data_IF_554127247073
#
_entry.id   IF_554127247073
#
_cell.length_a   1.000
_cell.length_b   1.000
_cell.length_c   1.000
_cell.angle_alpha   90.00
_cell.angle_beta   90.00
_cell.angle_gamma   90.00
#
_symmetry.space_group_name_H-M   'P 1'
#
loop_
_entity.id
_entity.type
_entity.pdbx_description
1 polymer ?
#
# COMPACT_ATOMS: atom_id res chain seq x y z
N UNK A 1 19.48 31.60 38.58
CA UNK A 1 18.86 30.74 37.85
C UNK A 1 17.98 31.24 36.31
N UNK A 2 18.18 31.00 35.33
CA UNK A 2 17.70 31.65 34.01
C UNK A 2 16.38 31.27 34.21
N UNK A 3 15.43 32.04 34.37
CA UNK A 3 13.95 31.38 35.00
C UNK A 3 13.36 31.08 33.34
N UNK A 4 13.91 31.78 32.23
CA UNK A 4 13.71 30.91 30.99
C UNK A 4 13.82 29.48 30.78
N UNK A 5 15.14 29.01 31.48
CA UNK A 5 15.52 27.58 31.24
C UNK A 5 15.03 26.88 32.08
N UNK A 6 14.17 27.25 33.05
CA UNK A 6 13.72 26.28 33.97
C UNK A 6 11.78 26.09 33.24
N UNK A 7 11.35 27.36 32.69
CA UNK A 7 10.09 27.29 32.32
C UNK A 7 10.35 26.38 30.98
N UNK A 8 11.57 26.26 30.19
CA UNK A 8 11.54 25.66 28.95
C UNK A 8 11.63 24.41 29.47
N UNK A 9 12.26 23.68 30.41
CA UNK A 9 12.28 22.38 30.93
C UNK A 9 11.46 21.86 31.54
N UNK A 10 10.11 22.81 32.42
CA UNK A 10 8.99 22.47 32.46
C UNK A 10 8.08 22.18 31.49
N UNK A 11 8.08 23.15 30.31
CA UNK A 11 7.12 22.57 29.58
C UNK A 11 7.33 21.41 28.74
N UNK A 12 9.16 21.22 28.23
CA UNK A 12 9.28 20.20 27.81
C UNK A 12 8.52 19.02 28.16
N UNK A 13 9.21 19.09 30.31
CA UNK A 13 8.27 18.12 30.56
C UNK A 13 6.92 17.43 30.11
N UNK A 14 6.60 19.11 30.53
CA UNK A 14 4.65 18.99 30.02
C UNK A 14 4.15 18.35 28.98
N UNK A 15 4.66 18.27 28.06
CA UNK A 15 4.39 18.24 26.92
C UNK A 15 5.00 16.50 26.50
N UNK A 16 5.93 16.14 27.44
CA UNK A 16 6.58 14.60 26.91
C UNK A 16 5.70 13.43 28.26
N UNK A 17 5.87 13.68 29.54
CA UNK A 17 5.21 13.16 30.54
C UNK A 17 3.99 12.89 30.57
N UNK A 18 2.78 14.27 30.58
CA UNK A 18 1.53 14.11 30.28
C UNK A 18 1.01 14.11 28.81
N UNK A 19 0.94 14.95 27.64
CA UNK A 19 0.36 14.97 26.86
C UNK A 19 0.73 14.14 25.99
N UNK A 20 1.78 13.86 25.85
CA UNK A 20 2.62 12.49 25.11
C UNK A 20 2.05 11.22 25.24
N UNK A 21 1.90 10.63 26.68
CA UNK A 21 1.11 9.85 27.21
C UNK A 21 -0.33 9.35 27.00
N UNK A 22 -0.70 10.89 27.07
CA UNK A 22 -2.28 10.52 26.73
C UNK A 22 -2.59 10.48 25.47
N UNK A 23 -1.85 10.79 24.94
CA UNK A 23 -2.06 10.79 23.14
C UNK A 23 -1.60 8.92 22.74
N UNK A 24 -0.47 8.70 23.14
CA UNK A 24 0.05 7.00 23.09
C UNK A 24 -1.21 6.43 23.55
N UNK A 25 -1.71 6.56 25.13
CA UNK A 25 -2.90 6.15 25.77
C UNK A 25 -4.18 5.67 24.60
N UNK A 26 -4.19 6.90 24.16
CA UNK A 26 -6.04 7.08 22.70
C UNK A 26 -5.13 5.67 21.49
N UNK A 27 -3.49 6.47 21.44
CA UNK A 27 -3.46 5.49 20.18
C UNK A 27 -3.54 3.80 20.42
N UNK A 28 -2.96 3.18 21.18
CA UNK A 28 -3.06 1.86 22.08
C UNK A 28 -4.58 1.21 22.54
N UNK A 29 -5.48 2.14 22.98
CA UNK A 29 -6.34 1.90 23.52
C UNK A 29 -7.13 1.03 22.33
N UNK A 30 -7.22 1.54 21.16
CA UNK A 30 -7.69 0.58 19.47
C UNK A 30 -9.16 1.07 20.07
N UNK A 31 -10.39 2.25 20.89
CA UNK A 31 -11.23 2.66 20.86
C UNK A 31 -11.71 3.64 19.94
N UNK A 32 -10.84 3.99 18.99
CA UNK A 32 -11.00 5.32 17.86
C UNK A 32 -11.85 4.85 16.49
N UNK A 33 -12.79 5.30 16.23
CA UNK A 33 -13.48 5.19 15.26
C UNK A 33 -12.22 5.38 13.99
N UNK A 34 -12.33 5.46 12.86
CA UNK A 34 -11.31 5.62 11.97
C UNK A 34 -11.33 7.29 11.57
N UNK A 35 -11.85 8.27 11.59
CA UNK A 35 -12.42 9.43 11.23
C UNK A 35 -11.57 9.97 12.53
N UNK A 36 -11.95 9.37 13.92
CA UNK A 36 -11.39 10.25 14.98
C UNK A 36 -9.35 10.07 15.20
N UNK A 37 -9.24 8.69 14.32
CA UNK A 37 -7.81 8.48 14.72
C UNK A 37 -6.99 9.22 13.61
N UNK A 38 -7.80 9.81 12.25
CA UNK A 38 -7.68 10.80 11.24
C UNK A 38 -7.26 11.99 11.93
N UNK A 39 -8.43 12.23 13.10
CA UNK A 39 -8.34 13.88 13.34
C UNK A 39 -6.96 14.11 14.16
N UNK A 40 -6.77 12.69 14.65
CA UNK A 40 -5.55 12.01 16.19
C UNK A 40 -4.37 12.76 15.14
N UNK A 41 -4.44 12.33 14.05
CA UNK A 41 -3.10 12.55 13.20
C UNK A 41 -2.71 13.70 13.04
N UNK A 42 -3.69 14.65 12.59
CA UNK A 42 -3.79 16.06 12.55
C UNK A 42 -3.40 16.69 13.16
N UNK A 43 -3.94 16.48 14.47
CA UNK A 43 -3.87 17.23 15.74
C UNK A 43 -2.26 16.98 15.97
N UNK A 44 -2.31 15.77 16.37
CA UNK A 44 -0.19 15.72 15.99
C UNK A 44 0.20 16.72 15.45
N UNK A 45 0.29 16.51 14.47
CA UNK A 45 0.98 17.23 13.76
C UNK A 45 0.96 18.51 13.33
N UNK A 46 -0.51 19.31 14.16
CA UNK A 46 -0.26 20.78 14.54
C UNK A 46 0.29 20.90 15.35
N UNK A 47 0.03 19.83 16.97
CA UNK A 47 1.11 19.85 17.87
C UNK A 47 2.45 20.04 17.99
N UNK A 48 3.76 19.41 16.70
CA UNK A 48 4.52 19.35 16.75
C UNK A 48 4.86 20.33 16.39
N UNK A 49 4.16 21.27 15.23
CA UNK A 49 4.75 22.35 14.62
C UNK A 49 4.30 23.48 15.64
N UNK A 50 3.44 23.47 16.81
CA UNK A 50 3.58 24.55 18.04
C UNK A 50 4.48 24.47 18.85
N UNK A 51 5.29 23.67 18.76
CA UNK A 51 6.20 23.55 19.61
C UNK A 51 7.56 24.66 19.67
N UNK A 52 7.54 25.27 18.34
CA UNK A 52 8.62 26.38 18.17
C UNK A 52 7.55 27.91 18.58
N UNK A 53 6.48 27.82 18.27
CA UNK A 53 5.63 28.68 18.75
C UNK A 53 5.55 28.77 20.41
N UNK A 54 5.32 27.72 21.07
CA UNK A 54 5.06 27.46 22.79
C UNK A 54 6.98 28.04 23.27
N UNK A 55 7.96 27.47 22.38
CA UNK A 55 9.00 28.32 22.87
C UNK A 55 9.52 29.60 22.69
N UNK A 56 8.68 30.37 21.42
CA UNK A 56 9.06 31.95 21.73
C UNK A 56 8.10 32.33 22.17
N UNK A 57 6.98 31.90 22.98
CA UNK A 57 5.99 32.37 23.52
C UNK A 57 6.10 32.58 25.46
N UNK A 58 7.07 31.30 25.55
CA UNK A 58 7.89 31.42 26.95
C UNK A 58 8.90 32.44 26.84
N UNK A 59 9.75 32.34 25.88
CA UNK A 59 10.48 33.39 26.15
C UNK A 59 9.94 34.81 26.12
N UNK A 60 9.68 35.00 25.25
CA UNK A 60 8.23 36.24 25.71
C UNK A 60 8.12 36.25 26.84
N UNK A 61 7.62 35.47 27.55
CA UNK A 61 7.06 35.61 29.04
C UNK A 61 8.42 35.90 29.96
N UNK A 62 9.36 35.37 29.67
CA UNK A 62 10.39 35.76 30.45
C UNK A 62 11.24 36.88 30.45
N UNK A 63 10.47 37.52 29.26
CA UNK A 63 11.63 39.30 28.90
C UNK A 63 12.45 38.93 27.88
N UNK A 64 12.99 37.46 27.26
CA UNK A 64 13.77 37.21 26.28
C UNK A 64 13.73 37.74 25.13
N UNK A 65 14.20 39.01 24.54
CA UNK A 65 14.33 38.83 23.16
C UNK A 65 14.19 38.01 21.92
N UNK A 66 12.17 38.14 21.15
CA UNK A 66 12.65 36.96 20.14
C UNK A 66 13.50 36.55 19.21
N UNK A 67 14.61 37.96 18.91
CA UNK A 67 15.79 37.43 18.31
C UNK A 67 17.02 36.59 18.87
N UNK A 68 16.81 36.66 20.40
CA UNK A 68 17.74 35.77 21.52
C UNK A 68 17.30 34.39 20.99
N UNK A 69 15.87 34.09 21.73
CA UNK A 69 15.26 32.57 21.50
C UNK A 69 15.90 32.06 19.64
N UNK A 70 15.13 33.07 18.78
CA UNK A 70 15.07 32.24 17.44
C UNK A 70 16.77 31.75 17.25
N UNK A 71 17.72 32.62 18.10
CA UNK A 71 18.96 32.18 17.58
C UNK A 71 19.33 30.86 18.61
N UNK A 72 18.57 30.23 19.44
CA UNK A 72 19.06 29.67 20.19
C UNK A 72 18.60 28.05 19.95
N UNK A 73 19.68 27.64 19.01
CA UNK A 73 19.37 26.32 18.38
C UNK A 73 18.84 24.78 19.26
N UNK A 74 18.49 25.52 20.07
CA UNK A 74 18.47 24.27 21.45
C UNK A 74 16.19 24.50 21.30
N UNK A 75 16.04 23.54 20.31
CA UNK A 75 14.38 23.05 20.22
C UNK A 75 14.02 22.68 21.75
N UNK A 76 12.55 22.63 21.57
CA UNK A 76 11.88 21.41 22.77
C UNK A 76 12.45 19.72 22.30
N UNK A 77 12.58 18.78 23.60
CA UNK A 77 13.04 17.44 22.67
C UNK A 77 11.64 16.78 23.08
N UNK A 78 10.41 17.48 23.28
CA UNK A 78 9.09 17.47 23.23
C UNK A 78 8.56 17.07 21.59
N UNK A 79 9.20 18.00 20.66
CA UNK A 79 9.07 17.91 19.05
C UNK A 79 9.10 16.42 18.60
N UNK A 80 10.29 15.96 19.39
CA UNK A 80 10.82 15.08 18.41
C UNK A 80 10.03 13.64 19.21
N UNK A 81 9.94 13.43 20.09
CA UNK A 81 8.92 12.80 20.53
C UNK A 81 7.07 12.64 20.48
N UNK A 82 6.87 13.75 20.09
CA UNK A 82 5.33 13.84 19.50
C UNK A 82 5.45 13.71 17.74
N UNK A 83 6.60 13.76 17.12
CA UNK A 83 6.82 13.48 15.75
C UNK A 83 7.18 11.48 15.49
N UNK A 84 7.78 11.24 17.09
CA UNK A 84 7.65 9.75 17.00
C UNK A 84 5.64 9.12 17.58
N UNK A 85 5.02 9.48 18.09
CA UNK A 85 3.65 9.19 18.33
C UNK A 85 3.09 9.72 17.12
N UNK A 86 3.28 11.12 16.00
CA UNK A 86 2.71 10.73 14.90
C UNK A 86 3.28 9.54 13.98
N UNK A 87 3.91 9.02 14.02
CA UNK A 87 4.35 7.77 12.90
C UNK A 87 3.94 6.55 14.09
N UNK A 88 3.74 6.70 14.91
CA UNK A 88 2.88 5.72 15.76
C UNK A 88 1.02 5.30 15.75
N UNK A 89 0.53 6.88 15.56
CA UNK A 89 -0.56 6.45 15.07
C UNK A 89 -1.06 6.53 13.12
N UNK A 90 0.26 7.19 12.73
CA UNK A 90 -0.05 6.71 10.98
C UNK A 90 0.38 5.42 10.93
N UNK A 91 0.84 4.31 11.70
CA UNK A 91 0.93 2.81 11.87
C UNK A 91 -0.31 2.42 12.08
N UNK A 92 -0.77 2.76 13.19
CA UNK A 92 -2.51 2.72 13.56
C UNK A 92 -3.12 3.08 12.46
N UNK A 93 -3.25 3.72 11.88
CA UNK A 93 -3.82 4.12 10.64
C UNK A 93 -4.24 2.89 9.50
N UNK A 94 -2.83 2.97 9.22
CA UNK A 94 -2.72 1.44 8.25
C UNK A 94 -3.32 0.44 8.62
N UNK A 95 -2.86 0.26 10.14
CA UNK A 95 -3.40 -1.30 10.03
C UNK A 95 -4.71 -1.14 10.47
N UNK A 96 -5.78 0.12 10.69
CA UNK A 96 -6.95 -0.47 10.71
C UNK A 96 -7.55 0.11 9.35
N UNK A 97 -6.98 0.41 8.30
CA UNK A 97 -7.73 0.75 6.77
C UNK A 97 -7.30 -1.04 6.09
N UNK A 98 -5.88 -1.73 6.26
CA UNK A 98 -5.84 -2.71 6.00
C UNK A 98 -6.82 -3.83 6.47
N UNK A 99 -7.48 -3.67 8.00
CA UNK A 99 -8.17 -4.59 8.39
C UNK A 99 -9.53 -4.30 7.45
N UNK A 100 -9.72 -3.33 7.57
CA UNK A 100 -11.16 -3.10 6.29
C UNK A 100 -10.73 -3.47 5.05
N UNK A 101 -10.23 -3.42 4.33
CA UNK A 101 -9.69 -3.82 3.03
C UNK A 101 -9.65 -5.00 3.41
N UNK A 102 -9.48 -5.73 4.17
CA UNK A 102 -9.24 -7.37 4.42
C UNK A 102 -10.74 -7.82 4.44
N UNK A 103 -11.98 -7.17 4.85
CA UNK A 103 -13.16 -7.77 4.94
C UNK A 103 -13.82 -7.54 3.70
N UNK A 104 -13.17 -7.01 2.46
CA UNK A 104 -13.68 -6.74 1.13
C UNK A 104 -12.21 -7.84 0.33
N UNK A 105 -11.57 -7.80 0.40
CA UNK A 105 -11.08 -8.80 0.04
C UNK A 105 -10.93 -10.37 0.33
N UNK A 106 -11.53 -10.77 1.40
CA UNK A 106 -12.08 -12.20 1.81
C UNK A 106 -13.53 -12.53 0.02
N UNK A 107 -14.21 -11.76 -0.58
CA UNK A 107 -14.73 -12.03 -1.45
C UNK A 107 -13.85 -12.44 -2.72
N UNK A 108 -12.36 -12.53 -2.49
CA UNK A 108 -11.86 -12.96 -3.68
C UNK A 108 -11.96 -14.92 -3.71
N UNK A 109 -12.86 -15.60 -2.60
CA UNK A 109 -13.10 -16.74 -2.64
C UNK A 109 -13.87 -16.71 -3.20
N UNK A 110 -14.71 -15.98 -3.54
CA UNK A 110 -15.79 -15.97 -4.47
C UNK A 110 -15.52 -16.03 -5.84
N UNK A 111 -14.00 -15.51 -6.72
CA UNK A 111 -13.44 -15.29 -7.88
C UNK A 111 -13.71 -16.72 -8.84
N UNK A 112 -14.14 -17.00 -9.66
CA UNK A 112 -14.10 -17.91 -10.40
C UNK A 112 -12.84 -18.05 -11.30
N UNK A 113 -11.77 -18.98 -10.49
CA UNK A 113 -10.65 -19.07 -11.31
C UNK A 113 -10.58 -19.54 -12.30
N UNK A 114 -11.15 -20.81 -12.63
CA UNK A 114 -11.55 -21.66 -13.70
C UNK A 114 -12.63 -21.47 -14.94
N UNK A 115 -13.05 -20.25 -14.67
CA UNK A 115 -14.09 -19.23 -16.05
C UNK A 115 -13.72 -20.10 -17.29
N UNK A 116 -14.71 -20.08 -18.18
CA UNK A 116 -14.84 -21.18 -19.19
C UNK A 116 -14.42 -19.78 -20.37
N UNK A 117 -14.74 -18.34 -19.94
CA UNK A 117 -15.41 -17.22 -20.51
C UNK A 117 -13.98 -16.14 -19.74
N UNK A 118 -13.41 -14.95 -20.68
CA UNK A 118 -13.21 -14.00 -19.59
C UNK A 118 -14.30 -12.91 -19.02
N UNK A 119 -14.61 -12.63 -17.88
CA UNK A 119 -15.08 -11.62 -17.31
C UNK A 119 -15.19 -10.49 -18.19
N UNK A 120 -16.25 -9.48 -18.65
CA UNK A 120 -16.46 -8.18 -19.08
C UNK A 120 -16.49 -7.22 -18.19
N UNK A 121 -16.49 -7.53 -16.73
CA UNK A 121 -16.50 -6.67 -15.37
C UNK A 121 -14.94 -6.75 -14.66
N UNK A 122 -14.90 -5.78 -13.40
CA UNK A 122 -14.32 -5.97 -12.56
C UNK A 122 -14.83 -7.14 -11.52
N UNK A 123 -14.44 -7.74 -10.86
CA UNK A 123 -14.45 -8.73 -9.89
C UNK A 123 -15.07 -7.99 -8.15
N UNK A 124 -16.05 -8.14 -7.91
CA UNK A 124 -16.88 -7.49 -6.88
C UNK A 124 -16.08 -7.41 -5.63
N UNK A 125 -15.14 -8.14 -5.63
CA UNK A 125 -14.19 -7.39 -4.40
C UNK A 125 -12.93 -6.20 -4.73
N UNK A 126 -12.69 -6.16 -6.16
CA UNK A 126 -12.04 -5.28 -5.98
C UNK A 126 -13.14 -3.87 -6.56
N UNK A 127 -14.69 -4.04 -6.91
CA UNK A 127 -15.23 -2.82 -6.79
C UNK A 127 -15.17 -2.61 -5.56
N UNK A 128 -16.09 -3.30 -4.44
CA UNK A 128 -15.72 -2.73 -2.76
C UNK A 128 -14.52 -2.09 -2.36
N UNK A 129 -13.08 -2.52 -2.77
CA UNK A 129 -12.34 -1.93 -2.60
C UNK A 129 -11.95 -0.52 -3.03
N UNK A 130 -12.36 -0.19 -4.36
CA UNK A 130 -12.60 1.00 -4.83
C UNK A 130 -13.40 2.14 -4.13
N UNK A 131 -14.94 1.45 -4.31
CA UNK A 131 -16.12 2.02 -2.97
C UNK A 131 -14.87 2.80 -2.00
N UNK A 132 -14.68 1.60 -1.13
CA UNK A 132 -13.85 1.99 -0.23
C UNK A 132 -13.05 2.82 0.30
N UNK A 133 -12.01 3.02 -1.17
CA UNK A 133 -10.88 3.61 -0.70
C UNK A 133 -11.03 5.42 -1.66
N UNK A 134 -12.12 5.36 -2.22
CA UNK A 134 -12.63 6.99 -2.60
C UNK A 134 -13.22 7.53 -0.94
N UNK A 135 -13.90 6.77 -0.82
CA UNK A 135 -14.81 7.48 0.70
C UNK A 135 -13.42 7.27 1.78
N UNK A 136 -12.09 6.48 1.67
CA UNK A 136 -11.07 6.69 2.75
C UNK A 136 -10.02 8.38 2.49
N UNK A 137 -10.03 8.10 0.66
CA UNK A 137 -8.86 9.00 0.81
C UNK A 137 -9.70 10.74 0.65
N UNK A 138 -10.58 10.90 0.21
CA UNK A 138 -11.64 12.01 -0.01
C UNK A 138 -11.66 13.06 1.48
N UNK A 139 -11.78 12.56 2.92
CA UNK A 139 -11.63 13.10 4.00
C UNK A 139 -10.22 12.96 4.54
N UNK A 140 -9.48 11.54 4.27
CA UNK A 140 -8.11 12.13 4.73
C UNK A 140 -7.36 12.74 4.04
N UNK A 141 -7.54 13.53 2.21
CA UNK A 141 -6.84 14.67 2.10
C UNK A 141 -6.79 15.64 2.63
N UNK A 142 -8.26 16.04 3.44
CA UNK A 142 -8.45 17.40 4.26
C UNK A 142 -7.54 17.61 5.42
N UNK A 143 -7.71 16.12 6.24
CA UNK A 143 -7.04 16.18 7.65
C UNK A 143 -5.85 16.00 7.96
N UNK A 144 -5.68 14.84 7.09
CA UNK A 144 -4.05 14.28 7.21
C UNK A 144 -2.94 14.53 6.96
N UNK A 145 -1.98 15.00 7.32
CA UNK A 145 -0.68 15.89 6.26
C UNK A 145 -0.25 14.63 5.34
N UNK A 146 0.41 15.47 4.19
CA UNK A 146 0.43 15.03 2.75
C UNK A 146 1.39 13.45 3.34
N UNK A 147 2.27 13.78 4.23
CA UNK A 147 3.44 11.97 4.62
C UNK A 147 2.48 11.13 4.84
N UNK A 148 1.33 11.23 6.02
CA UNK A 148 0.58 10.56 6.58
C UNK A 148 -0.28 10.12 5.49
N UNK A 149 -1.11 10.78 4.70
CA UNK A 149 -2.04 10.30 3.13
C UNK A 149 -1.21 9.73 2.48
N UNK A 150 0.16 9.93 2.51
CA UNK A 150 0.54 9.20 1.14
C UNK A 150 0.63 7.55 2.00
N UNK A 151 1.51 7.38 3.55
CA UNK A 151 1.80 6.31 4.13
C UNK A 151 1.02 5.59 4.37
N UNK A 152 -0.51 5.66 4.21
CA UNK A 152 -1.86 5.35 4.44
C UNK A 152 -2.21 4.89 3.12
N UNK A 153 -2.39 5.54 1.86
CA UNK A 153 -2.70 5.20 0.56
C UNK A 153 -1.67 3.79 0.32
N UNK A 154 -0.48 4.19 0.48
CA UNK A 154 0.53 3.38 -0.76
C UNK A 154 0.14 2.02 0.61
N UNK A 155 0.31 1.34 1.67
CA UNK A 155 -0.02 0.80 2.66
C UNK A 155 -0.87 -0.41 2.51
N UNK A 156 -2.11 0.51 2.30
CA UNK A 156 -3.35 0.01 1.36
C UNK A 156 -3.30 -0.98 0.07
N UNK A 157 -2.82 0.11 -1.21
CA UNK A 157 -2.33 -0.51 -2.20
C UNK A 157 -1.04 -1.48 -1.94
N UNK A 158 -0.39 -1.72 -1.32
CA UNK A 158 0.61 -2.60 -1.20
C UNK A 158 -0.20 -3.95 -0.25
N UNK A 159 -1.08 -3.80 0.86
CA UNK A 159 -1.45 -4.78 1.34
C UNK A 159 -2.19 -5.38 0.09
N UNK A 160 -3.45 -4.97 -1.17
CA UNK A 160 -4.03 -5.35 -1.81
C UNK A 160 -3.64 -5.87 -3.05
N UNK A 161 -1.70 -5.27 -2.89
CA UNK A 161 -1.49 -6.70 -3.70
C UNK A 161 -0.77 -7.21 -3.37
N UNK A 162 -0.46 -7.82 -2.01
CA UNK A 162 -0.22 -8.92 -1.20
C UNK A 162 -1.14 -9.51 -1.26
N UNK A 163 -2.48 -9.14 -0.92
CA UNK A 163 -3.50 -10.31 -0.96
C UNK A 163 -3.78 -11.30 -1.73
N UNK A 164 -3.76 -10.55 -3.15
CA UNK A 164 -3.88 -10.59 -4.42
C UNK A 164 -3.05 -12.07 -4.76
N UNK A 165 -1.30 -11.52 -4.32
CA UNK A 165 -0.54 -12.33 -4.74
C UNK A 165 -0.49 -13.94 -3.61
N UNK A 166 -0.95 -13.65 -2.18
CA UNK A 166 -1.11 -14.59 -1.13
C UNK A 166 -2.09 -15.40 -1.80
N UNK A 167 -3.10 -15.41 -2.22
CA UNK A 167 -4.50 -15.71 -2.97
C UNK A 167 -3.68 -17.15 -4.11
N UNK A 168 -3.06 -15.94 -4.94
CA UNK A 168 -2.76 -17.09 -5.71
C UNK A 168 -1.44 -18.11 -5.58
N UNK A 169 -1.09 -17.59 -4.37
CA UNK A 169 0.27 -18.69 -3.52
C UNK A 169 -0.09 -19.77 -2.66
N UNK A 170 -1.69 -19.26 -2.44
CA UNK A 170 -2.02 -20.54 -1.03
C UNK A 170 -3.11 -21.93 -1.91
N UNK A 171 -3.08 -22.32 -1.48
CA UNK A 171 -3.32 -23.97 -1.48
C UNK A 171 -5.71 -23.62 -1.89
N UNK A 172 -5.64 -22.22 -1.32
CA UNK A 172 -7.47 -22.27 -1.65
C UNK A 172 -7.56 -21.95 -3.44
N UNK A 173 -6.30 -21.86 -4.20
CA UNK A 173 -6.49 -21.31 -5.26
C UNK A 173 -5.83 -22.80 -6.04
N UNK A 174 -6.45 -23.79 -6.17
CA UNK A 174 -5.93 -24.84 -6.89
C UNK A 174 -5.06 -24.82 -8.04
N UNK A 175 -6.00 -24.12 -9.06
CA UNK A 175 -5.94 -24.22 -10.53
C UNK A 175 -6.04 -23.16 -10.59
N UNK A 176 -5.82 -22.44 -11.48
CA UNK A 176 -6.79 -20.82 -11.90
C UNK A 176 -6.27 -20.92 -13.79
N UNK A 177 -6.75 -20.49 -14.76
CA UNK A 177 -7.03 -20.19 -16.40
C UNK A 177 -6.79 -18.88 -16.55
N UNK A 178 -5.99 -18.63 -18.17
CA UNK A 178 -6.27 -17.27 -18.75
C UNK A 178 -7.33 -16.59 -18.48
N UNK A 179 -8.41 -16.93 -18.41
CA UNK A 179 -9.72 -16.20 -18.25
C UNK A 179 -9.37 -15.31 -16.86
N UNK A 180 -9.54 -15.87 -15.90
CA UNK A 180 -9.03 -15.61 -14.32
C UNK A 180 -8.05 -14.22 -14.32
N UNK A 181 -6.94 -14.93 -15.17
CA UNK A 181 -5.75 -13.59 -15.37
C UNK A 181 -6.38 -12.48 -16.02
N UNK A 182 -7.00 -12.58 -17.36
CA UNK A 182 -7.66 -11.63 -18.25
C UNK A 182 -8.31 -10.51 -16.64
N UNK A 183 -9.59 -11.52 -15.92
CA UNK A 183 -10.12 -10.70 -14.77
C UNK A 183 -9.46 -9.67 -14.02
N UNK A 184 -8.19 -10.44 -13.17
CA UNK A 184 -7.20 -9.56 -12.29
C UNK A 184 -6.64 -8.75 -13.51
N UNK A 185 -6.25 -8.87 -14.62
CA UNK A 185 -5.71 -7.86 -15.55
C UNK A 185 -6.93 -6.48 -15.55
N UNK A 186 -8.06 -6.73 -15.78
CA UNK A 186 -9.24 -6.04 -15.12
C UNK A 186 -9.31 -4.95 -14.10
N UNK A 187 -9.28 -6.12 -12.83
CA UNK A 187 -8.74 -5.27 -11.65
C UNK A 187 -8.02 -4.63 -11.31
N UNK A 188 -6.58 -4.98 -11.85
CA UNK A 188 -5.63 -4.34 -11.55
C UNK A 188 -5.72 -2.63 -12.16
N UNK A 189 -6.09 -2.73 -13.66
CA UNK A 189 -6.36 -1.90 -14.55
C UNK A 189 -7.29 -0.56 -13.94
N UNK A 190 -8.47 -0.97 -13.43
CA UNK A 190 -8.69 0.54 -12.18
C UNK A 190 -8.25 0.49 -11.09
N UNK A 191 -7.51 -0.40 -10.82
CA UNK A 191 -6.87 0.08 -9.66
C UNK A 191 -5.52 0.56 -9.51
N UNK A 192 -4.99 0.63 -10.60
CA UNK A 192 -3.79 1.30 -11.07
C UNK A 192 -4.07 2.65 -11.49
N UNK A 193 -5.57 3.27 -12.58
CA UNK A 193 -6.37 4.20 -13.05
C UNK A 193 -6.69 5.03 -11.22
N UNK A 194 -7.14 4.46 -10.39
CA UNK A 194 -7.27 4.80 -9.23
C UNK A 194 -6.21 5.44 -8.16
N UNK A 195 -5.07 4.72 -8.62
CA UNK A 195 -3.54 4.67 -7.67
C UNK A 195 -3.21 6.40 -8.44
N UNK A 196 -3.34 6.39 -9.97
CA UNK A 196 -2.65 7.43 -10.73
C UNK A 196 -3.27 8.54 -10.65
N UNK A 197 -5.08 8.44 -10.47
CA UNK A 197 -5.55 9.90 -10.24
C UNK A 197 -5.54 10.32 -8.55
N UNK A 198 -5.18 9.30 -7.54
CA UNK A 198 -5.12 10.02 -6.39
C UNK A 198 -3.90 10.74 -6.23
N UNK A 199 -3.29 10.02 -6.77
CA UNK A 199 -1.70 10.50 -6.30
C UNK A 199 -1.77 11.98 -7.29
N UNK A 200 -2.75 12.05 -8.46
CA UNK A 200 -2.22 13.54 -9.07
C UNK A 200 -3.06 14.51 -8.10
N UNK A 201 -4.39 14.18 -7.33
CA UNK A 201 -5.41 14.97 -7.23
C UNK A 201 -5.07 15.14 -5.62
N UNK A 202 -4.46 14.76 -4.81
CA UNK A 202 -3.69 15.00 -3.59
C UNK A 202 -2.42 15.73 -3.52
N UNK A 203 -1.86 16.07 -4.89
CA UNK A 203 -0.83 17.26 -4.90
C UNK A 203 0.43 16.45 -4.08
N UNK A 204 0.83 15.07 -4.10
CA UNK A 204 1.50 13.90 -4.18
C UNK A 204 2.87 14.38 -5.32
N UNK A 205 1.93 14.68 -6.58
CA UNK A 205 3.13 14.67 -7.67
C UNK A 205 3.90 15.98 -7.84
N UNK A 206 3.38 17.07 -7.39
CA UNK A 206 4.16 18.14 -6.66
C UNK A 206 4.89 18.62 -6.18
N UNK A 207 4.88 17.10 -4.54
CA UNK A 207 5.75 17.43 -3.91
C UNK A 207 7.48 16.28 -4.26
N UNK A 208 7.63 16.21 -5.48
CA UNK A 208 8.47 15.63 -5.56
C UNK A 208 8.68 14.29 -5.40
N UNK A 209 8.07 13.70 -4.78
CA UNK A 209 7.70 11.79 -4.05
C UNK A 209 8.12 11.30 -6.15
N UNK A 210 9.07 10.64 -5.88
CA UNK A 210 9.65 9.00 -6.75
C UNK A 210 8.48 8.71 -6.89
N UNK A 211 8.46 7.75 -5.65
CA UNK A 211 7.02 6.39 -6.14
C UNK A 211 5.89 6.69 -5.62
N UNK A 212 5.04 6.87 -6.97
CA UNK A 212 3.89 6.75 -6.65
C UNK A 212 3.14 5.76 -6.41
N UNK A 213 1.74 5.96 -5.84
CA UNK A 213 0.57 4.86 -5.41
C UNK A 213 0.98 3.19 -6.54
N UNK A 214 1.10 4.15 -7.64
CA UNK A 214 1.24 2.86 -8.49
C UNK A 214 1.96 1.57 -8.76
N UNK A 215 3.55 1.94 -8.20
CA UNK A 215 4.33 1.52 -7.95
C UNK A 215 4.20 0.56 -6.34
N UNK A 216 3.53 0.24 -6.17
CA UNK A 216 2.85 -0.61 -4.83
C UNK A 216 2.17 -1.86 -5.53
N UNK A 217 1.40 -1.89 -6.77
CA UNK A 217 1.03 -2.66 -7.77
C UNK A 217 2.03 -3.12 -8.46
N UNK A 218 3.25 -3.19 -8.55
CA UNK A 218 4.43 -3.58 -9.92
C UNK A 218 4.48 -5.15 -9.65
N UNK A 219 4.46 -5.71 -8.26
CA UNK A 219 4.75 -7.04 -8.63
C UNK A 219 3.35 -8.13 -8.96
N UNK A 220 2.26 -7.86 -8.94
CA UNK A 220 1.38 -8.00 -9.43
C UNK A 220 1.39 -8.04 -10.72
N UNK A 221 1.31 -6.31 -11.02
CA UNK A 221 1.51 -6.25 -12.51
C UNK A 221 2.33 -6.79 -13.36
N UNK A 222 3.29 -7.05 -13.11
CA UNK A 222 4.21 -8.12 -13.56
C UNK A 222 4.25 -9.39 -13.87
N UNK A 223 3.56 -9.83 -12.89
CA UNK A 223 2.70 -11.62 -12.75
C UNK A 223 2.10 -11.63 -13.72
N UNK A 224 0.96 -10.60 -13.68
CA UNK A 224 -0.56 -10.87 -14.54
C UNK A 224 0.39 -10.69 -16.47
N UNK A 225 1.50 -9.72 -16.71
CA UNK A 225 1.94 -9.65 -17.97
C UNK A 225 2.86 -10.48 -18.31
N UNK A 226 3.71 -11.01 -17.35
CA UNK A 226 3.86 -12.65 -17.43
C UNK A 226 3.37 -13.94 -18.26
N UNK A 227 2.08 -13.72 -17.08
CA UNK A 227 1.07 -15.27 -17.58
C UNK A 227 0.67 -14.38 -18.87
N UNK A 228 -0.15 -13.63 -19.40
CA UNK A 228 -0.20 -13.04 -20.25
C UNK A 228 0.44 -12.86 -21.43
N UNK A 229 1.70 -13.42 -21.47
CA UNK A 229 2.80 -12.94 -22.20
C UNK A 229 2.64 -13.72 -23.25
N UNK A 230 3.15 -14.16 -24.61
CA UNK A 230 2.80 -14.70 -25.84
C UNK A 230 4.58 -15.95 -25.57
N UNK A 231 5.54 -14.98 -25.21
CA UNK A 231 6.64 -15.40 -24.80
C UNK A 231 6.93 -15.68 -23.37
N UNK A 232 6.71 -15.87 -22.46
CA UNK A 232 6.63 -16.21 -21.07
C UNK A 232 7.51 -16.50 -20.77
N UNK A 233 8.48 -17.52 -21.43
CA UNK A 233 9.90 -18.44 -21.25
C UNK A 233 11.08 -17.00 -21.24
N UNK A 234 10.76 -16.17 -22.19
CA UNK A 234 11.89 -14.98 -21.94
C UNK A 234 12.21 -14.11 -20.40
N UNK A 235 11.70 -14.87 -19.30
CA UNK A 235 11.46 -15.04 -17.81
C UNK A 235 12.79 -14.77 -17.59
N UNK A 236 12.99 -16.33 -17.84
CA UNK A 236 14.56 -16.93 -17.68
C UNK A 236 15.81 -16.08 -18.82
N UNK A 237 15.63 -15.09 -19.62
CA UNK A 237 16.89 -14.36 -19.58
C UNK A 237 16.93 -12.82 -18.74
N UNK A 238 18.36 -12.76 -18.28
CA UNK A 238 18.34 -11.88 -17.09
C UNK A 238 18.28 -10.49 -17.55
N UNK A 239 18.31 -10.21 -19.01
CA UNK A 239 18.45 -8.64 -19.31
C UNK A 239 16.91 -8.57 -19.31
N UNK A 240 16.19 -9.24 -19.99
CA UNK A 240 14.12 -8.94 -19.93
C UNK A 240 13.90 -9.53 -18.40
N UNK A 241 14.10 -9.81 -17.62
CA UNK A 241 13.98 -10.09 -16.11
C UNK A 241 13.86 -8.60 -15.77
N UNK A 242 15.53 -8.29 -15.34
CA UNK A 242 15.52 -7.20 -14.76
C UNK A 242 15.00 -6.06 -15.37
N UNK A 243 14.21 -6.22 -17.09
CA UNK A 243 13.83 -4.63 -17.74
C UNK A 243 12.78 -5.17 -17.21
N UNK A 244 11.87 -5.98 -17.61
CA UNK A 244 9.51 -6.38 -16.86
C UNK A 244 9.61 -7.18 -16.38
N UNK A 245 10.64 -7.44 -15.58
CA UNK A 245 9.84 -8.76 -14.27
C UNK A 245 10.79 -8.50 -13.10
N UNK A 246 11.18 -7.48 -12.76
CA UNK A 246 12.88 -7.44 -12.13
C UNK A 246 11.85 -7.94 -10.58
N UNK A 247 10.50 -7.11 -10.17
CA UNK A 247 10.13 -7.60 -8.97
C UNK A 247 9.41 -9.29 -8.68
N UNK A 248 9.30 -10.25 -9.86
CA UNK A 248 8.95 -11.26 -9.63
C UNK A 248 10.08 -12.37 -8.60
N UNK A 249 10.14 -12.95 -7.77
CA UNK A 249 10.82 -13.97 -7.19
C UNK A 249 10.44 -15.07 -7.83
N UNK A 250 11.55 -15.86 -7.86
CA UNK A 250 11.16 -17.50 -8.42
C UNK A 250 10.43 -18.70 -7.55
N UNK A 251 10.70 -18.23 -6.47
CA UNK A 251 9.92 -19.19 -5.88
C UNK A 251 8.23 -19.18 -5.65
N UNK A 252 8.21 -17.84 -5.71
CA UNK A 252 6.25 -17.08 -5.73
C UNK A 252 5.78 -17.52 -7.58
N UNK A 253 6.65 -17.48 -8.09
CA UNK A 253 6.61 -17.71 -9.45
C UNK A 253 6.27 -19.13 -9.78
N UNK A 254 7.49 -19.84 -9.88
CA UNK A 254 7.28 -21.26 -9.75
C UNK A 254 5.99 -22.04 -9.19
N UNK A 255 5.34 -21.40 -8.36
CA UNK A 255 3.94 -22.16 -7.68
C UNK A 255 2.88 -21.92 -8.15
N UNK A 256 3.18 -20.02 -8.90
CA UNK A 256 1.86 -19.66 -9.33
C UNK A 256 1.79 -20.28 -10.85
N UNK A 257 2.49 -20.69 -11.19
CA UNK A 257 3.12 -21.29 -12.85
C UNK A 257 2.57 -22.41 -12.76
N UNK A 258 2.61 -23.34 -11.89
CA UNK A 258 2.40 -24.54 -11.43
C UNK A 258 0.85 -24.99 -11.47
N UNK A 259 0.64 -23.91 -10.67
CA UNK A 259 -1.11 -23.82 -10.48
C UNK A 259 -2.43 -22.92 -11.83
N UNK A 260 -1.59 -22.60 -12.68
CA UNK A 260 -1.95 -21.76 -13.85
C UNK A 260 -2.14 -22.64 -15.45
N UNK A 261 -3.25 -22.76 -15.92
CA UNK A 261 -3.84 -23.44 -17.06
C UNK A 261 -4.40 -22.79 -18.03
N UNK A 262 -4.01 -22.96 -19.24
CA UNK A 262 -4.43 -22.13 -20.61
C UNK A 262 -5.63 -22.07 -20.96
N UNK A 263 -6.43 -22.91 -20.67
CA UNK A 263 -7.91 -23.45 -20.35
C UNK A 263 -8.40 -24.40 -19.56
N UNK A 264 -9.57 -23.99 -19.40
CA UNK A 264 -10.53 -25.04 -18.07
C UNK A 264 -10.72 -26.04 -19.08
N UNK A 265 -10.57 -27.41 -18.10
CA UNK A 265 -10.59 -29.42 -18.66
C UNK A 265 -11.83 -29.39 -18.67
N UNK A 266 -12.14 -28.93 -20.66
CA UNK A 266 -13.21 -29.13 -20.86
C UNK A 266 -12.91 -30.61 -21.55
N UNK A 267 -14.00 -31.45 -21.17
CA UNK A 267 -14.49 -32.93 -21.66
C UNK A 267 -14.02 -33.29 -23.12
N UNK A 268 -14.14 -32.07 -24.03
CA UNK A 268 -13.85 -32.03 -25.80
C UNK A 268 -12.52 -31.51 -25.90
N UNK A 269 -12.11 -31.04 -25.27
CA UNK A 269 -10.97 -30.00 -25.79
C UNK A 269 -9.66 -30.47 -26.53
N UNK A 270 -9.74 -31.75 -27.23
CA UNK A 270 -8.94 -32.03 -27.53
C UNK A 270 -9.24 -31.83 -29.36
N UNK A 271 -9.95 -31.86 -29.48
CA UNK A 271 -10.62 -31.25 -31.17
C UNK A 271 -11.11 -30.13 -31.59
N UNK A 272 -10.85 -28.58 -30.85
CA UNK A 272 -11.07 -27.78 -31.60
C UNK A 272 -9.50 -26.82 -30.91
N UNK A 273 -8.22 -27.45 -31.27
CA UNK A 273 -7.09 -26.51 -30.80
C UNK A 273 -6.38 -26.14 -32.21
N UNK A 274 -6.71 -25.68 -32.96
CA UNK A 274 -6.39 -25.19 -34.60
C UNK A 274 -5.57 -23.77 -34.63
N UNK A 275 -5.58 -23.13 -33.49
CA UNK A 275 -5.24 -21.83 -33.43
C UNK A 275 -3.51 -21.81 -32.86
N UNK A 276 -2.54 -22.02 -34.03
CA UNK A 276 -1.16 -21.95 -33.83
C UNK A 276 -0.62 -21.03 -32.75
N UNK A 277 -1.05 -19.70 -32.36
CA UNK A 277 -0.44 -18.93 -31.98
C UNK A 277 -0.75 -19.59 -30.34
N UNK A 278 -1.87 -20.10 -29.83
CA UNK A 278 -2.44 -20.57 -28.51
C UNK A 278 -1.13 -21.81 -28.49
N UNK A 279 -1.04 -22.39 -29.14
CA UNK A 279 -0.17 -23.73 -29.51
C UNK A 279 1.04 -23.07 -29.19
N UNK A 280 1.94 -22.13 -29.27
CA UNK A 280 3.03 -21.75 -29.41
C UNK A 280 3.33 -20.98 -27.91
N UNK A 281 2.25 -20.13 -27.71
CA UNK A 281 2.44 -19.39 -26.14
C UNK A 281 2.30 -20.57 -25.26
N UNK A 282 1.50 -21.44 -25.15
CA UNK A 282 1.23 -23.12 -24.11
C UNK A 282 2.75 -23.79 -24.04
N UNK A 283 3.47 -24.00 -25.33
CA UNK A 283 4.85 -24.96 -25.24
C UNK A 283 5.67 -23.87 -24.76
N UNK A 284 5.90 -22.14 -24.43
CA UNK A 284 6.71 -21.14 -24.18
C UNK A 284 6.28 -21.49 -22.64
N UNK A 285 5.09 -21.54 -22.47
CA UNK A 285 4.61 -21.66 -20.75
C UNK A 285 5.43 -22.92 -20.10
N UNK A 286 5.32 -23.80 -21.03
CA UNK A 286 5.80 -25.31 -20.33
C UNK A 286 7.22 -25.49 -19.90
N UNK A 287 7.84 -24.20 -20.99
CA UNK A 287 9.33 -24.60 -21.16
C UNK A 287 9.67 -23.55 -19.58
N UNK A 288 9.28 -22.29 -19.51
CA UNK A 288 9.42 -21.39 -18.43
C UNK A 288 8.64 -22.59 -17.04
N UNK A 289 8.08 -23.08 -16.81
CA UNK A 289 7.70 -24.11 -15.53
C UNK A 289 8.93 -25.09 -15.17
N UNK A 290 9.30 -25.74 -16.56
CA UNK A 290 10.19 -26.57 -16.47
C UNK A 290 11.50 -26.06 -15.73
N UNK A 291 12.12 -24.71 -16.03
CA UNK A 291 13.06 -24.14 -15.70
C UNK A 291 12.77 -23.58 -14.29
N UNK A 292 11.99 -22.84 -13.98
CA UNK A 292 11.34 -22.61 -12.60
C UNK A 292 11.23 -23.83 -11.31
N UNK A 293 11.51 -25.42 -11.97
CA UNK A 293 12.26 -26.22 -10.76
C UNK A 293 12.73 -26.41 -10.36
N UNK A 294 14.23 -25.60 -11.28
CA UNK A 294 15.26 -26.05 -10.87
C UNK A 294 15.52 -24.96 -9.30
N UNK A 295 14.55 -24.31 -9.05
CA UNK A 295 14.55 -22.83 -8.23
C UNK A 295 12.96 -23.37 -6.88
N UNK A 296 12.42 -24.64 -7.30
CA UNK A 296 11.55 -24.64 -5.98
C UNK A 296 12.11 -25.40 -5.32
#
# INVERSE_FOLDING_TARGET
MNIYDVVKSYLDRLLIEVLNDSLLNMIYARSLAMSQMMQLAGNISVLEQACDMYLLHSAQLCGIPKRIAERSHSGLTARAVLKASQNAVYNALINLVNFKVDEFMVLLENVNWIAEEAPDNANNYMNEVLIYLETLVSPAQEILPLEALYKVVSGAMSHISDSIMTTLLNDGVKRFTVNAVLGLDIDLKMLEAFADEKFDSTGLSISGKETTFRDCLVEIRQLVNLLLSSQPENFMNPVIRQRNYGSLDYKKLAIVCDKYKDSADGLFGSLSNRNTKQNARKRSMDVLKRRLKDFS
#
